data_IF_379323490356
#
_entry.id   IF_379323490356
#
_cell.length_a   1.000
_cell.length_b   1.000
_cell.length_c   1.000
_cell.angle_alpha   90.00
_cell.angle_beta   90.00
_cell.angle_gamma   90.00
#
_symmetry.space_group_name_H-M   'P 1'
#
loop_
_entity.id
_entity.type
_entity.pdbx_description
1 polymer ?
2 non-polymer ?
3 non-polymer ?
4 water ?
#
# COMPACT_ATOMS: atom_id res chain seq x y z
N UNK A 1 2.61 5.55 -17.79
CA UNK A 1 2.97 4.43 -16.81
C UNK A 1 4.19 4.81 -15.98
N UNK A 2 4.25 4.34 -14.74
CA UNK A 2 5.27 4.65 -13.75
C UNK A 2 5.87 3.37 -13.26
N UNK A 3 7.18 3.36 -13.00
CA UNK A 3 7.86 2.26 -12.40
C UNK A 3 8.03 2.54 -10.92
N UNK A 4 7.42 1.70 -10.08
CA UNK A 4 7.34 1.88 -8.64
C UNK A 4 8.54 1.27 -7.85
N UNK A 5 8.84 1.82 -6.66
CA UNK A 5 9.84 1.15 -5.82
C UNK A 5 9.37 -0.19 -5.26
N UNK A 6 10.29 -1.16 -5.16
CA UNK A 6 9.99 -2.54 -4.83
C UNK A 6 10.64 -2.85 -3.52
N UNK A 7 9.88 -3.37 -2.60
CA UNK A 7 10.38 -3.75 -1.32
C UNK A 7 11.26 -4.98 -1.42
N UNK A 8 12.27 -5.00 -0.59
CA UNK A 8 13.15 -6.16 -0.54
C UNK A 8 13.00 -7.02 0.67
N UNK A 9 13.36 -8.28 0.52
CA UNK A 9 13.38 -9.19 1.67
C UNK A 9 14.02 -8.57 2.92
N UNK A 10 13.32 -8.71 4.04
CA UNK A 10 13.66 -8.10 5.30
C UNK A 10 12.78 -6.95 5.64
N UNK A 11 12.16 -6.35 4.62
CA UNK A 11 11.13 -5.35 4.89
C UNK A 11 9.83 -5.95 5.30
N UNK A 12 9.26 -5.36 6.32
CA UNK A 12 8.16 -5.98 6.99
C UNK A 12 6.85 -5.94 6.20
N UNK A 13 6.73 -5.01 5.28
CA UNK A 13 5.55 -4.97 4.36
C UNK A 13 5.31 -6.32 3.69
N UNK A 14 6.40 -7.05 3.44
CA UNK A 14 6.37 -8.33 2.73
C UNK A 14 5.94 -9.49 3.60
N UNK A 15 5.80 -9.28 4.91
CA UNK A 15 5.36 -10.28 5.82
C UNK A 15 3.92 -10.24 6.20
N UNK A 16 3.14 -9.25 5.75
CA UNK A 16 1.75 -9.12 6.16
C UNK A 16 0.83 -9.99 5.32
N UNK A 17 -0.38 -10.17 5.82
CA UNK A 17 -1.46 -10.74 5.01
C UNK A 17 -2.14 -9.52 4.39
N UNK A 18 -2.00 -9.41 3.07
CA UNK A 18 -2.61 -8.30 2.28
C UNK A 18 -4.13 -8.34 2.40
N UNK A 19 -4.77 -7.17 2.49
CA UNK A 19 -6.20 -7.07 2.70
C UNK A 19 -6.93 -7.22 1.36
N UNK A 20 -8.07 -7.88 1.37
CA UNK A 20 -8.86 -8.01 0.09
C UNK A 20 -9.32 -6.67 -0.41
N UNK A 21 -9.35 -6.61 -1.72
CA UNK A 21 -9.92 -5.45 -2.42
C UNK A 21 -11.41 -5.41 -2.16
N UNK A 22 -11.91 -4.21 -1.80
CA UNK A 22 -13.30 -4.02 -1.37
C UNK A 22 -14.16 -3.79 -2.66
N UNK A 23 -15.43 -3.98 -2.45
CA UNK A 23 -16.41 -3.82 -3.54
C UNK A 23 -16.38 -2.49 -4.26
N UNK A 24 -16.28 -1.40 -3.49
CA UNK A 24 -16.24 -0.06 -4.11
C UNK A 24 -14.97 0.20 -4.92
N UNK A 25 -13.85 -0.51 -4.63
CA UNK A 25 -12.65 -0.41 -5.44
C UNK A 25 -12.77 -1.06 -6.81
N UNK A 26 -13.66 -2.06 -6.94
CA UNK A 26 -13.77 -2.81 -8.19
C UNK A 26 -14.25 -1.83 -9.28
N UNK A 27 -13.62 -1.92 -10.44
CA UNK A 27 -13.95 -1.13 -11.62
C UNK A 27 -13.72 0.35 -11.32
N UNK A 28 -12.80 0.66 -10.39
CA UNK A 28 -12.41 2.05 -10.11
C UNK A 28 -11.11 2.44 -10.85
N UNK A 29 -10.97 3.73 -11.17
CA UNK A 29 -9.76 4.25 -11.80
C UNK A 29 -8.59 4.02 -10.86
N UNK A 30 -8.81 4.10 -9.52
CA UNK A 30 -7.82 3.73 -8.51
C UNK A 30 -7.21 2.38 -8.81
N UNK A 31 -8.12 1.41 -8.98
CA UNK A 31 -7.68 0.05 -9.14
C UNK A 31 -7.02 -0.16 -10.50
N UNK A 32 -7.53 0.49 -11.56
CA UNK A 32 -6.87 0.40 -12.86
C UNK A 32 -5.49 0.98 -12.82
N UNK A 33 -5.32 2.08 -12.11
CA UNK A 33 -4.02 2.73 -12.00
C UNK A 33 -3.03 1.90 -11.21
N UNK A 34 -3.55 1.26 -10.18
CA UNK A 34 -2.72 0.37 -9.35
C UNK A 34 -2.17 -0.74 -10.24
N UNK A 35 -3.04 -1.40 -11.00
CA UNK A 35 -2.63 -2.48 -11.83
C UNK A 35 -1.67 -2.05 -12.93
N UNK A 36 -1.93 -0.90 -13.51
CA UNK A 36 -1.02 -0.38 -14.57
C UNK A 36 0.39 -0.11 -14.01
N UNK A 37 0.49 0.48 -12.83
CA UNK A 37 1.79 0.74 -12.21
C UNK A 37 2.50 -0.58 -11.84
N UNK A 38 1.74 -1.56 -11.37
CA UNK A 38 2.31 -2.87 -11.04
C UNK A 38 2.87 -3.49 -12.29
N UNK A 39 2.07 -3.43 -13.35
CA UNK A 39 2.44 -4.05 -14.65
C UNK A 39 3.72 -3.41 -15.18
N UNK A 40 3.77 -2.08 -15.19
CA UNK A 40 5.02 -1.40 -15.63
C UNK A 40 6.22 -1.76 -14.82
N UNK A 41 6.04 -1.84 -13.51
CA UNK A 41 7.10 -2.23 -12.61
C UNK A 41 7.65 -3.63 -12.88
N UNK A 42 6.76 -4.58 -13.03
CA UNK A 42 7.12 -5.96 -13.35
C UNK A 42 7.94 -6.01 -14.65
N UNK A 43 7.47 -5.35 -15.69
CA UNK A 43 8.12 -5.35 -17.02
C UNK A 43 9.52 -4.74 -16.88
N UNK A 44 9.60 -3.65 -16.13
CA UNK A 44 10.89 -2.95 -15.99
C UNK A 44 11.89 -3.85 -15.29
N UNK A 45 11.46 -4.70 -14.37
CA UNK A 45 12.39 -5.57 -13.61
C UNK A 45 12.48 -6.99 -14.25
N UNK A 46 12.03 -7.18 -15.48
CA UNK A 46 11.92 -8.52 -16.10
C UNK A 46 11.26 -9.61 -15.23
N UNK A 47 10.26 -9.18 -14.47
CA UNK A 47 9.44 -10.15 -13.76
C UNK A 47 8.49 -10.95 -14.65
N UNK A 48 8.09 -12.12 -14.18
CA UNK A 48 7.03 -12.88 -14.81
C UNK A 48 5.76 -12.91 -13.98
N UNK A 49 5.80 -12.15 -12.87
CA UNK A 49 4.63 -11.90 -12.10
C UNK A 49 4.96 -10.82 -11.09
N UNK A 50 3.96 -10.31 -10.40
CA UNK A 50 4.18 -9.29 -9.35
C UNK A 50 2.97 -9.29 -8.46
N UNK A 51 3.17 -8.90 -7.20
CA UNK A 51 2.12 -8.83 -6.19
C UNK A 51 2.15 -7.43 -5.58
N UNK A 52 0.98 -6.90 -5.25
CA UNK A 52 0.91 -5.53 -4.78
C UNK A 52 1.78 -5.23 -3.52
N UNK A 53 1.90 -6.15 -2.56
CA UNK A 53 2.78 -5.90 -1.37
C UNK A 53 4.20 -5.53 -1.77
N UNK A 54 4.67 -6.05 -2.90
CA UNK A 54 6.00 -5.80 -3.39
C UNK A 54 6.21 -4.36 -3.73
N UNK A 55 5.12 -3.63 -4.02
CA UNK A 55 5.21 -2.22 -4.34
C UNK A 55 4.56 -1.40 -3.19
N UNK A 56 4.60 -1.95 -1.99
CA UNK A 56 4.13 -1.33 -0.72
C UNK A 56 2.63 -1.13 -0.65
N UNK A 57 1.84 -1.95 -1.39
CA UNK A 57 0.39 -1.80 -1.46
C UNK A 57 -0.18 -3.08 -0.89
N UNK A 58 -0.69 -3.03 0.34
CA UNK A 58 -0.99 -4.28 1.08
C UNK A 58 -2.42 -4.68 0.73
N UNK A 59 -2.61 -4.96 -0.59
CA UNK A 59 -3.83 -5.36 -1.14
C UNK A 59 -3.72 -6.62 -1.95
N UNK A 60 -4.82 -7.34 -2.10
CA UNK A 60 -4.80 -8.66 -2.80
C UNK A 60 -5.00 -8.49 -4.31
N UNK A 61 -3.92 -8.04 -4.93
CA UNK A 61 -3.83 -7.92 -6.40
C UNK A 61 -2.54 -8.53 -6.83
N UNK A 62 -2.59 -9.38 -7.87
CA UNK A 62 -1.38 -9.95 -8.45
C UNK A 62 -1.44 -9.92 -9.97
N UNK A 63 -0.28 -10.04 -10.62
CA UNK A 63 -0.20 -10.19 -12.08
C UNK A 63 0.56 -11.48 -12.37
N UNK A 64 0.02 -12.30 -13.31
CA UNK A 64 0.66 -13.55 -13.71
C UNK A 64 1.00 -13.38 -15.18
N UNK A 65 2.27 -13.46 -15.56
CA UNK A 65 2.70 -13.01 -16.90
C UNK A 65 3.95 -13.74 -17.38
N UNK A 66 3.83 -15.06 -17.42
CA UNK A 66 4.88 -15.89 -17.92
C UNK A 66 5.24 -15.46 -19.38
N UNK A 67 6.54 -15.23 -19.57
CA UNK A 67 7.08 -14.80 -20.86
C UNK A 67 8.59 -15.08 -20.82
N UNK A 68 9.20 -15.59 -21.92
CA UNK A 68 10.70 -15.70 -21.86
C UNK A 68 11.37 -14.31 -21.67
N UNK A 69 12.40 -14.25 -20.84
CA UNK A 69 13.14 -12.99 -20.66
C UNK A 69 14.53 -13.35 -20.10
N UNK A 70 15.46 -12.36 -20.00
CA UNK A 70 16.81 -12.75 -19.49
C UNK A 70 16.75 -13.56 -18.17
N UNK A 71 15.94 -13.07 -17.24
CA UNK A 71 15.76 -13.76 -15.95
C UNK A 71 15.18 -15.17 -16.09
N UNK A 72 14.25 -15.36 -17.05
CA UNK A 72 13.68 -16.71 -17.34
C UNK A 72 13.69 -16.97 -18.85
N UNK A 73 14.85 -17.44 -19.38
CA UNK A 73 15.01 -17.59 -20.85
C UNK A 73 14.08 -18.63 -21.48
N UNK A 74 13.66 -19.61 -20.68
CA UNK A 74 12.80 -20.73 -21.14
C UNK A 74 11.33 -20.70 -20.77
N UNK A 75 10.82 -19.58 -20.23
CA UNK A 75 9.43 -19.53 -19.78
C UNK A 75 8.46 -19.57 -20.95
N UNK A 76 7.35 -20.33 -20.84
CA UNK A 76 6.35 -20.22 -21.89
C UNK A 76 5.67 -18.86 -21.90
N UNK A 77 5.22 -18.40 -23.05
CA UNK A 77 4.54 -17.09 -23.08
C UNK A 77 3.03 -17.27 -22.98
N UNK A 78 2.43 -16.56 -22.02
CA UNK A 78 0.97 -16.42 -21.89
C UNK A 78 0.61 -14.93 -21.99
N UNK A 79 -0.66 -14.59 -22.24
CA UNK A 79 -1.11 -13.19 -22.12
C UNK A 79 -1.16 -12.89 -20.58
N UNK A 80 -0.64 -11.75 -20.18
CA UNK A 80 -0.56 -11.39 -18.76
C UNK A 80 -2.01 -11.35 -18.20
N UNK A 81 -2.27 -11.92 -17.01
CA UNK A 81 -3.57 -11.83 -16.36
C UNK A 81 -3.42 -11.06 -15.01
N UNK A 82 -4.27 -10.06 -14.83
CA UNK A 82 -4.35 -9.37 -13.54
C UNK A 82 -5.46 -10.04 -12.70
N UNK A 83 -5.15 -10.42 -11.45
CA UNK A 83 -6.09 -11.08 -10.61
C UNK A 83 -6.32 -10.31 -9.30
N UNK A 84 -7.60 -10.01 -9.04
CA UNK A 84 -8.02 -9.36 -7.86
C UNK A 84 -8.62 -10.38 -6.95
N UNK A 85 -8.18 -10.37 -5.69
CA UNK A 85 -8.72 -11.31 -4.68
C UNK A 85 -8.61 -12.80 -5.16
N UNK A 86 -7.45 -13.18 -5.68
CA UNK A 86 -7.32 -14.57 -6.06
C UNK A 86 -7.41 -15.54 -4.90
N UNK A 87 -8.04 -16.68 -5.14
CA UNK A 87 -8.12 -17.80 -4.18
C UNK A 87 -7.84 -19.08 -4.91
N UNK A 88 -6.84 -19.82 -4.42
CA UNK A 88 -6.51 -21.10 -5.00
C UNK A 88 -7.48 -22.11 -4.34
N UNK A 89 -8.31 -22.71 -5.16
CA UNK A 89 -9.36 -23.61 -4.76
C UNK A 89 -8.91 -25.06 -4.79
N UNK A 90 -7.83 -25.34 -5.55
CA UNK A 90 -7.32 -26.70 -5.65
C UNK A 90 -5.89 -26.67 -6.06
N UNK A 91 -5.10 -27.47 -5.32
CA UNK A 91 -3.70 -27.75 -5.65
C UNK A 91 -3.62 -29.21 -6.00
N UNK A 92 -2.90 -29.53 -7.04
CA UNK A 92 -2.73 -30.96 -7.36
C UNK A 92 -1.81 -31.61 -6.33
N UNK A 93 -1.96 -32.94 -6.13
CA UNK A 93 -0.95 -33.66 -5.31
C UNK A 93 0.37 -33.78 -6.03
N UNK A 94 0.36 -33.88 -7.36
CA UNK A 94 1.60 -33.82 -8.12
C UNK A 94 2.33 -32.49 -7.97
N UNK A 95 3.65 -32.61 -7.75
CA UNK A 95 4.70 -31.66 -7.40
C UNK A 95 5.42 -31.43 -8.76
N UNK A 96 5.98 -30.25 -8.96
CA UNK A 96 7.14 -30.06 -9.86
C UNK A 96 8.12 -29.13 -9.11
N UNK A 97 9.41 -29.25 -9.35
CA UNK A 97 10.38 -28.32 -8.75
C UNK A 97 11.07 -27.54 -9.85
N UNK A 98 11.30 -26.28 -9.57
CA UNK A 98 11.93 -25.39 -10.52
C UNK A 98 12.67 -24.31 -9.78
N UNK A 99 13.56 -23.67 -10.51
CA UNK A 99 14.29 -22.57 -9.96
C UNK A 99 13.37 -21.35 -10.02
N UNK A 100 13.23 -20.68 -8.89
CA UNK A 100 12.57 -19.37 -8.79
C UNK A 100 13.54 -18.31 -8.30
N UNK A 101 13.37 -17.11 -8.84
CA UNK A 101 13.88 -15.85 -8.27
C UNK A 101 12.69 -15.02 -7.79
N UNK A 102 12.95 -13.78 -7.44
CA UNK A 102 11.86 -12.88 -6.99
C UNK A 102 12.33 -11.44 -7.05
N UNK A 103 11.46 -10.51 -7.43
CA UNK A 103 11.90 -9.10 -7.57
C UNK A 103 12.33 -8.50 -6.22
N UNK A 104 11.90 -9.12 -5.14
CA UNK A 104 12.14 -8.70 -3.79
C UNK A 104 13.32 -9.44 -3.13
N UNK A 105 13.95 -10.34 -3.88
CA UNK A 105 15.11 -11.08 -3.36
C UNK A 105 16.28 -10.91 -4.38
N UNK A 106 16.96 -9.74 -4.31
CA UNK A 106 18.04 -9.53 -5.28
C UNK A 106 19.08 -10.67 -5.24
N UNK A 107 19.50 -11.18 -6.40
CA UNK A 107 20.70 -12.06 -6.47
C UNK A 107 20.61 -13.32 -5.56
N UNK A 108 19.44 -13.92 -5.49
CA UNK A 108 19.34 -15.29 -4.97
C UNK A 108 18.18 -16.01 -5.70
N UNK A 109 18.49 -17.23 -6.08
CA UNK A 109 17.60 -18.11 -6.79
C UNK A 109 17.65 -19.38 -5.96
N UNK A 110 16.57 -20.13 -5.98
CA UNK A 110 16.51 -21.38 -5.28
C UNK A 110 15.49 -22.31 -5.94
N UNK A 111 15.65 -23.57 -5.61
CA UNK A 111 14.79 -24.63 -6.11
C UNK A 111 13.52 -24.73 -5.24
N UNK A 112 12.36 -24.60 -5.89
CA UNK A 112 11.08 -24.66 -5.15
C UNK A 112 10.10 -25.70 -5.68
N UNK A 113 9.57 -26.48 -4.76
CA UNK A 113 8.54 -27.49 -5.05
C UNK A 113 7.18 -26.78 -4.99
N UNK A 114 6.38 -26.97 -6.03
CA UNK A 114 5.07 -26.32 -6.17
C UNK A 114 4.16 -27.38 -6.70
N UNK A 115 2.85 -27.17 -6.51
CA UNK A 115 1.86 -28.02 -7.17
C UNK A 115 2.00 -27.80 -8.67
N UNK A 116 1.95 -28.91 -9.42
CA UNK A 116 1.95 -28.89 -10.86
C UNK A 116 0.76 -28.17 -11.44
N UNK A 117 -0.39 -28.32 -10.79
CA UNK A 117 -1.66 -27.68 -11.23
C UNK A 117 -2.31 -26.95 -10.10
N UNK A 118 -2.79 -25.71 -10.41
CA UNK A 118 -3.68 -25.00 -9.50
C UNK A 118 -4.94 -24.53 -10.20
N UNK A 119 -6.07 -24.56 -9.49
CA UNK A 119 -7.33 -23.95 -9.94
C UNK A 119 -7.54 -22.72 -9.13
N UNK A 120 -7.59 -21.56 -9.77
CA UNK A 120 -7.71 -20.29 -9.06
C UNK A 120 -8.95 -19.54 -9.41
N UNK A 121 -9.65 -19.03 -8.43
CA UNK A 121 -10.84 -18.19 -8.68
C UNK A 121 -10.42 -16.76 -8.34
N UNK A 122 -10.82 -15.76 -9.16
CA UNK A 122 -10.39 -14.41 -8.88
C UNK A 122 -11.41 -13.47 -9.55
N UNK A 123 -11.21 -12.20 -9.30
CA UNK A 123 -11.99 -11.17 -9.95
C UNK A 123 -11.12 -10.41 -10.93
N UNK A 124 -11.74 -10.03 -12.07
CA UNK A 124 -11.07 -9.10 -12.96
C UNK A 124 -11.07 -7.73 -12.33
N UNK A 125 -10.34 -6.83 -12.89
CA UNK A 125 -10.37 -5.44 -12.42
C UNK A 125 -11.76 -4.78 -12.48
N UNK A 126 -12.57 -5.18 -13.47
CA UNK A 126 -14.00 -4.75 -13.52
C UNK A 126 -14.82 -5.32 -12.39
N UNK A 127 -14.42 -6.48 -11.88
CA UNK A 127 -15.07 -7.16 -10.83
C UNK A 127 -15.76 -8.46 -11.20
N UNK A 128 -15.49 -9.03 -12.38
CA UNK A 128 -16.20 -10.23 -12.75
C UNK A 128 -15.48 -11.49 -12.25
N UNK A 129 -16.26 -12.48 -11.89
CA UNK A 129 -15.64 -13.76 -11.35
C UNK A 129 -15.09 -14.62 -12.49
N UNK A 130 -13.88 -15.14 -12.33
CA UNK A 130 -13.25 -16.02 -13.30
C UNK A 130 -12.61 -17.15 -12.55
N UNK A 131 -12.67 -18.33 -13.11
CA UNK A 131 -11.90 -19.49 -12.54
C UNK A 131 -11.07 -20.10 -13.63
N UNK A 132 -9.78 -20.29 -13.38
CA UNK A 132 -8.88 -20.75 -14.39
C UNK A 132 -7.95 -21.83 -13.83
N UNK A 133 -7.68 -22.84 -14.66
CA UNK A 133 -6.72 -23.91 -14.31
C UNK A 133 -5.35 -23.57 -14.87
N UNK A 134 -4.32 -23.63 -14.04
CA UNK A 134 -2.98 -23.36 -14.52
C UNK A 134 -2.13 -24.59 -14.25
N UNK A 135 -1.15 -24.80 -15.12
CA UNK A 135 -0.22 -25.90 -15.03
C UNK A 135 1.22 -25.35 -15.11
N UNK A 136 2.17 -26.16 -14.65
CA UNK A 136 3.59 -25.90 -14.92
C UNK A 136 4.14 -24.57 -14.40
N UNK A 137 4.89 -23.87 -15.25
CA UNK A 137 5.54 -22.65 -14.80
C UNK A 137 4.47 -21.56 -14.48
N UNK A 138 3.41 -21.41 -15.29
CA UNK A 138 2.36 -20.45 -14.88
C UNK A 138 1.73 -20.76 -13.50
N UNK A 139 1.55 -22.06 -13.22
CA UNK A 139 1.06 -22.46 -11.92
C UNK A 139 1.99 -22.07 -10.80
N UNK A 140 3.28 -22.22 -11.00
CA UNK A 140 4.24 -21.86 -10.01
C UNK A 140 4.21 -20.33 -9.78
N UNK A 141 3.98 -19.52 -10.83
CA UNK A 141 3.91 -18.05 -10.64
C UNK A 141 2.67 -17.72 -9.79
N UNK A 142 1.53 -18.32 -10.11
CA UNK A 142 0.30 -18.10 -9.33
C UNK A 142 0.59 -18.40 -7.83
N UNK A 143 1.24 -19.55 -7.59
CA UNK A 143 1.55 -19.88 -6.19
C UNK A 143 2.53 -18.93 -5.49
N UNK A 144 3.55 -18.50 -6.20
CA UNK A 144 4.53 -17.53 -5.75
C UNK A 144 3.85 -16.18 -5.37
N UNK A 145 2.98 -15.70 -6.26
CA UNK A 145 2.34 -14.45 -5.99
C UNK A 145 1.30 -14.52 -4.90
N UNK A 146 0.52 -15.59 -4.85
CA UNK A 146 -0.40 -15.74 -3.71
C UNK A 146 0.37 -15.78 -2.40
N UNK A 147 1.53 -16.48 -2.43
CA UNK A 147 2.41 -16.47 -1.22
C UNK A 147 2.77 -15.04 -0.83
N UNK A 148 3.07 -14.17 -1.77
CA UNK A 148 3.40 -12.79 -1.40
C UNK A 148 2.22 -12.11 -0.67
N UNK A 149 0.99 -12.42 -1.09
CA UNK A 149 -0.23 -11.82 -0.47
C UNK A 149 -0.42 -12.34 0.99
N UNK A 150 0.14 -13.51 1.28
CA UNK A 150 0.05 -14.14 2.58
C UNK A 150 1.35 -13.96 3.39
N UNK A 151 2.27 -13.15 2.94
CA UNK A 151 3.44 -12.76 3.79
C UNK A 151 4.59 -13.77 3.65
N UNK A 152 4.66 -14.47 2.52
CA UNK A 152 5.59 -15.63 2.32
C UNK A 152 6.50 -15.37 1.13
N UNK A 153 7.82 -15.54 1.34
CA UNK A 153 8.78 -15.36 0.28
C UNK A 153 9.32 -16.76 -0.06
N UNK A 154 9.78 -16.93 -1.30
CA UNK A 154 10.06 -18.28 -1.86
C UNK A 154 11.17 -18.94 -1.10
N UNK A 155 12.09 -18.13 -0.56
CA UNK A 155 13.17 -18.64 0.34
C UNK A 155 12.64 -19.53 1.48
N UNK A 156 11.45 -19.25 2.01
CA UNK A 156 10.86 -20.07 3.10
C UNK A 156 10.31 -21.42 2.60
N UNK A 157 10.11 -21.57 1.29
CA UNK A 157 9.52 -22.78 0.66
C UNK A 157 10.62 -23.73 0.13
N UNK A 158 11.89 -23.37 0.28
CA UNK A 158 13.01 -24.19 -0.16
C UNK A 158 13.03 -25.46 0.68
N UNK A 159 12.77 -26.62 0.04
CA UNK A 159 12.67 -27.92 0.72
C UNK A 159 14.07 -28.35 1.15
N UNK B 1 -14.18 7.83 -9.02
CA UNK B 1 -14.39 8.11 -7.54
C UNK B 1 -14.41 6.85 -6.66
N UNK B 2 -13.69 6.83 -5.51
CA UNK B 2 -13.54 5.60 -4.65
C UNK B 2 -13.40 6.01 -3.19
N UNK B 3 -13.89 5.20 -2.27
CA UNK B 3 -13.68 5.33 -0.85
C UNK B 3 -12.94 4.06 -0.41
N UNK B 4 -11.79 4.21 0.24
CA UNK B 4 -10.94 3.05 0.52
C UNK B 4 -11.19 2.49 1.90
N UNK B 5 -11.05 1.19 2.07
CA UNK B 5 -11.13 0.59 3.40
C UNK B 5 -10.00 1.13 4.28
N UNK B 6 -10.39 1.44 5.51
CA UNK B 6 -9.44 1.91 6.53
C UNK B 6 -9.04 0.75 7.46
N UNK B 7 -7.74 0.53 7.63
CA UNK B 7 -7.18 -0.40 8.60
C UNK B 7 -7.42 0.07 10.04
N UNK B 8 -7.71 -0.88 10.92
CA UNK B 8 -7.96 -0.59 12.35
C UNK B 8 -6.82 -1.04 13.24
N UNK B 9 -6.71 -0.37 14.38
CA UNK B 9 -5.79 -0.74 15.38
C UNK B 9 -5.83 -2.22 15.62
N UNK B 10 -4.65 -2.82 15.66
CA UNK B 10 -4.53 -4.26 15.69
C UNK B 10 -3.94 -4.77 14.41
N UNK B 11 -4.17 -4.05 13.31
CA UNK B 11 -3.66 -4.54 12.01
C UNK B 11 -2.26 -4.05 11.90
N UNK B 12 -1.36 -4.96 11.52
CA UNK B 12 0.06 -4.66 11.50
C UNK B 12 0.51 -3.66 10.44
N UNK B 13 -0.24 -3.49 9.36
CA UNK B 13 0.03 -2.42 8.40
C UNK B 13 0.16 -1.05 9.11
N UNK B 14 -0.55 -0.79 10.21
CA UNK B 14 -0.42 0.50 10.89
C UNK B 14 0.81 0.64 11.69
N UNK B 15 1.60 -0.41 11.84
CA UNK B 15 2.80 -0.42 12.68
C UNK B 15 4.13 -0.28 11.91
N UNK B 16 4.07 -0.29 10.57
CA UNK B 16 5.24 -0.19 9.78
C UNK B 16 5.79 1.22 9.68
N UNK B 17 7.00 1.28 9.16
CA UNK B 17 7.58 2.56 8.72
C UNK B 17 7.31 2.67 7.23
N UNK B 18 6.40 3.59 6.86
CA UNK B 18 5.99 3.76 5.47
C UNK B 18 7.16 4.20 4.56
N UNK B 19 7.24 3.67 3.35
CA UNK B 19 8.38 3.97 2.45
C UNK B 19 8.23 5.28 1.76
N UNK B 20 9.33 6.04 1.56
CA UNK B 20 9.18 7.28 0.78
C UNK B 20 8.69 7.12 -0.63
N UNK B 21 7.90 8.10 -1.08
CA UNK B 21 7.51 8.24 -2.51
C UNK B 21 8.73 8.45 -3.36
N UNK B 22 8.82 7.71 -4.47
CA UNK B 22 9.96 7.82 -5.37
C UNK B 22 9.83 9.01 -6.36
N UNK B 23 10.99 9.42 -6.92
CA UNK B 23 11.01 10.39 -8.02
C UNK B 23 10.07 9.99 -9.17
N UNK B 24 10.06 8.71 -9.48
CA UNK B 24 9.16 8.21 -10.57
C UNK B 24 7.64 8.50 -10.36
N UNK B 25 7.23 8.53 -9.11
CA UNK B 25 5.82 8.66 -8.80
C UNK B 25 5.39 10.08 -8.76
N UNK B 26 6.30 10.99 -8.60
CA UNK B 26 5.95 12.37 -8.57
C UNK B 26 5.40 12.78 -9.89
N UNK B 27 4.35 13.59 -9.84
CA UNK B 27 3.63 14.08 -11.03
C UNK B 27 3.06 12.95 -11.92
N UNK B 28 2.68 11.83 -11.32
CA UNK B 28 2.14 10.71 -12.08
C UNK B 28 0.63 10.62 -11.84
N UNK B 29 -0.07 10.02 -12.80
CA UNK B 29 -1.48 9.75 -12.64
C UNK B 29 -1.71 8.82 -11.44
N UNK B 30 -0.84 7.83 -11.27
CA UNK B 30 -0.84 7.03 -10.12
C UNK B 30 -0.92 7.81 -8.78
N UNK B 31 0.00 8.76 -8.64
CA UNK B 31 0.08 9.48 -7.38
C UNK B 31 -1.09 10.42 -7.23
N UNK B 32 -1.51 11.08 -8.32
CA UNK B 32 -2.76 11.91 -8.23
C UNK B 32 -3.96 11.06 -7.79
N UNK B 33 -4.09 9.86 -8.35
CA UNK B 33 -5.17 8.97 -8.01
C UNK B 33 -5.15 8.46 -6.56
N UNK B 34 -3.96 8.13 -6.06
CA UNK B 34 -3.80 7.75 -4.65
C UNK B 34 -4.28 8.90 -3.76
N UNK B 35 -3.82 10.10 -4.03
CA UNK B 35 -4.15 11.23 -3.19
C UNK B 35 -5.63 11.48 -3.26
N UNK B 36 -6.18 11.33 -4.46
CA UNK B 36 -7.64 11.53 -4.61
C UNK B 36 -8.47 10.58 -3.82
N UNK B 37 -8.08 9.32 -3.91
CA UNK B 37 -8.75 8.28 -3.13
C UNK B 37 -8.61 8.50 -1.63
N UNK B 38 -7.41 8.93 -1.18
CA UNK B 38 -7.24 9.30 0.19
C UNK B 38 -8.17 10.44 0.66
N UNK B 39 -8.24 11.51 -0.13
CA UNK B 39 -9.02 12.70 0.15
C UNK B 39 -10.49 12.34 0.23
N UNK B 40 -10.92 11.52 -0.72
CA UNK B 40 -12.35 11.07 -0.73
C UNK B 40 -12.71 10.23 0.45
N UNK B 41 -11.79 9.37 0.89
CA UNK B 41 -11.94 8.52 2.08
C UNK B 41 -12.02 9.34 3.36
N UNK B 42 -11.02 10.20 3.57
CA UNK B 42 -11.07 11.19 4.65
C UNK B 42 -12.43 11.97 4.73
N UNK B 43 -12.90 12.53 3.64
CA UNK B 43 -14.17 13.29 3.63
C UNK B 43 -15.39 12.45 3.96
N UNK B 44 -15.48 11.25 3.38
CA UNK B 44 -16.63 10.38 3.63
C UNK B 44 -16.65 9.97 5.11
N UNK B 45 -15.48 9.81 5.73
CA UNK B 45 -15.42 9.33 7.12
C UNK B 45 -15.34 10.50 8.13
N UNK B 46 -15.55 11.74 7.67
CA UNK B 46 -15.40 12.97 8.45
C UNK B 46 -14.06 13.14 9.20
N UNK B 47 -12.97 12.71 8.58
CA UNK B 47 -11.66 13.01 9.12
C UNK B 47 -11.17 14.44 8.79
N UNK B 48 -10.19 14.91 9.56
CA UNK B 48 -9.52 16.18 9.31
C UNK B 48 -8.08 15.99 8.85
N UNK B 49 -7.70 14.72 8.73
CA UNK B 49 -6.50 14.35 8.06
C UNK B 49 -6.53 12.86 7.77
N UNK B 50 -5.51 12.38 7.02
CA UNK B 50 -5.41 10.92 6.77
C UNK B 50 -4.01 10.64 6.34
N UNK B 51 -3.57 9.42 6.60
CA UNK B 51 -2.23 8.94 6.10
C UNK B 51 -2.34 7.66 5.31
N UNK B 52 -1.50 7.49 4.29
CA UNK B 52 -1.66 6.40 3.37
C UNK B 52 -1.65 5.02 4.04
N UNK B 53 -0.83 4.78 5.13
CA UNK B 53 -0.88 3.51 5.80
C UNK B 53 -2.27 3.12 6.25
N UNK B 54 -3.10 4.10 6.63
CA UNK B 54 -4.45 3.81 7.05
C UNK B 54 -5.33 3.17 5.96
N UNK B 55 -4.97 3.35 4.71
CA UNK B 55 -5.73 2.74 3.56
C UNK B 55 -4.91 1.66 2.88
N UNK B 56 -4.02 1.07 3.67
CA UNK B 56 -3.20 -0.06 3.31
C UNK B 56 -2.10 0.26 2.30
N UNK B 57 -1.73 1.52 2.19
CA UNK B 57 -0.69 1.99 1.26
C UNK B 57 0.51 2.41 2.11
N UNK B 58 1.55 1.62 2.14
CA UNK B 58 2.71 1.88 3.06
C UNK B 58 3.67 2.84 2.42
N UNK B 59 3.17 4.04 2.18
CA UNK B 59 3.89 5.10 1.53
C UNK B 59 3.76 6.42 2.25
N UNK B 60 4.77 7.28 2.15
CA UNK B 60 4.78 8.50 2.97
C UNK B 60 3.99 9.60 2.32
N UNK B 61 2.67 9.55 2.39
CA UNK B 61 1.81 10.59 1.92
C UNK B 61 0.77 10.86 3.03
N UNK B 62 0.45 12.12 3.29
CA UNK B 62 -0.57 12.52 4.24
C UNK B 62 -1.40 13.65 3.70
N UNK B 63 -2.58 13.82 4.31
CA UNK B 63 -3.42 14.98 4.02
C UNK B 63 -3.72 15.64 5.32
N UNK B 64 -3.60 16.98 5.31
CA UNK B 64 -3.88 17.82 6.48
C UNK B 64 -5.01 18.76 6.03
N UNK B 65 -6.14 18.65 6.70
CA UNK B 65 -7.41 19.20 6.21
C UNK B 65 -8.41 19.59 7.30
N UNK B 66 -7.96 20.43 8.21
CA UNK B 66 -8.85 20.94 9.26
C UNK B 66 -10.13 21.64 8.65
N UNK B 67 -11.29 21.35 9.21
CA UNK B 67 -12.63 21.75 8.71
C UNK B 67 -13.67 21.38 9.82
N UNK B 68 -14.66 22.27 10.13
CA UNK B 68 -15.73 21.85 11.04
C UNK B 68 -16.49 20.65 10.49
N UNK B 69 -16.73 19.61 11.28
CA UNK B 69 -17.62 18.50 10.83
C UNK B 69 -18.17 17.68 12.04
N UNK B 70 -19.07 16.69 11.80
CA UNK B 70 -19.67 15.98 12.96
C UNK B 70 -18.69 15.32 14.00
N UNK B 71 -17.52 14.84 13.55
CA UNK B 71 -16.45 14.36 14.44
C UNK B 71 -15.64 15.47 15.17
N UNK B 72 -15.46 16.65 14.54
CA UNK B 72 -14.80 17.82 15.18
C UNK B 72 -15.70 19.03 14.93
N UNK B 73 -16.84 19.07 15.65
CA UNK B 73 -17.86 20.06 15.30
C UNK B 73 -17.37 21.56 15.18
N UNK B 74 -16.22 21.92 15.80
CA UNK B 74 -15.66 23.32 15.71
C UNK B 74 -14.13 23.42 15.48
N UNK B 75 -13.57 22.47 14.73
CA UNK B 75 -12.22 22.65 14.12
C UNK B 75 -12.15 23.91 13.21
N UNK B 76 -10.95 24.59 13.14
CA UNK B 76 -10.81 25.75 12.24
C UNK B 76 -10.72 25.39 10.76
N UNK B 77 -10.97 26.40 9.93
CA UNK B 77 -11.01 26.28 8.48
C UNK B 77 -9.59 26.31 7.90
N UNK B 78 -9.33 25.53 6.85
CA UNK B 78 -8.07 25.61 6.09
C UNK B 78 -8.30 25.02 4.69
N UNK B 79 -7.43 25.32 3.75
CA UNK B 79 -7.42 24.57 2.48
C UNK B 79 -6.67 23.29 2.77
N UNK B 80 -7.20 22.16 2.33
CA UNK B 80 -6.54 20.88 2.56
C UNK B 80 -5.20 20.93 1.84
N UNK B 81 -4.18 20.36 2.47
CA UNK B 81 -2.85 20.26 1.90
C UNK B 81 -2.40 18.77 1.88
N UNK B 82 -1.94 18.29 0.71
CA UNK B 82 -1.35 16.98 0.54
C UNK B 82 0.16 17.08 0.65
N UNK B 83 0.76 16.26 1.49
CA UNK B 83 2.16 16.29 1.68
C UNK B 83 2.76 14.98 1.26
N UNK B 84 3.69 15.02 0.32
CA UNK B 84 4.49 13.86 -0.02
C UNK B 84 5.85 13.89 0.75
N UNK B 85 6.22 12.77 1.36
CA UNK B 85 7.50 12.62 2.09
C UNK B 85 7.65 13.77 3.13
N UNK B 86 6.66 13.97 3.98
CA UNK B 86 6.80 15.04 4.96
C UNK B 86 7.83 14.72 6.01
N UNK B 87 8.53 15.75 6.41
CA UNK B 87 9.46 15.61 7.53
C UNK B 87 9.35 16.81 8.47
N UNK B 88 9.15 16.56 9.75
CA UNK B 88 9.04 17.69 10.73
C UNK B 88 10.47 18.14 11.06
N UNK B 89 10.79 19.34 10.68
CA UNK B 89 12.12 19.91 10.91
C UNK B 89 12.31 20.47 12.36
N UNK B 90 11.26 21.09 12.82
CA UNK B 90 11.23 21.78 14.15
C UNK B 90 9.93 21.45 14.88
N UNK B 91 10.05 21.06 16.15
CA UNK B 91 8.95 21.06 17.11
C UNK B 91 9.19 22.17 18.14
N UNK B 92 8.22 23.03 18.41
CA UNK B 92 8.33 24.06 19.48
C UNK B 92 8.49 23.33 20.78
N UNK B 93 9.21 23.90 21.75
CA UNK B 93 9.20 23.25 23.08
C UNK B 93 7.88 23.49 23.81
N UNK B 94 7.16 24.54 23.42
CA UNK B 94 5.81 24.86 23.93
C UNK B 94 4.82 23.79 23.41
N UNK B 95 4.07 23.22 24.33
CA UNK B 95 3.19 22.08 24.13
C UNK B 95 1.77 22.55 24.27
N UNK B 96 0.85 21.85 23.63
CA UNK B 96 -0.57 22.05 23.83
C UNK B 96 -1.24 20.68 23.95
N UNK B 97 -2.40 20.66 24.60
CA UNK B 97 -3.12 19.41 24.86
C UNK B 97 -4.47 19.56 24.15
N UNK B 98 -4.83 18.55 23.37
CA UNK B 98 -6.04 18.61 22.57
C UNK B 98 -6.59 17.23 22.41
N UNK B 99 -7.91 17.17 22.23
CA UNK B 99 -8.60 15.93 22.00
C UNK B 99 -8.29 15.44 20.60
N UNK B 100 -8.00 14.16 20.46
CA UNK B 100 -7.83 13.53 19.14
C UNK B 100 -8.65 12.26 19.02
N UNK B 101 -9.14 11.99 17.84
CA UNK B 101 -9.51 10.62 17.45
C UNK B 101 -8.73 10.18 16.21
N UNK B 102 -9.19 9.10 15.61
CA UNK B 102 -8.48 8.52 14.46
C UNK B 102 -9.44 7.63 13.75
N UNK B 103 -9.50 7.69 12.41
CA UNK B 103 -10.30 6.70 11.68
C UNK B 103 -9.88 5.27 11.92
N UNK B 104 -8.61 5.04 12.27
CA UNK B 104 -8.07 3.73 12.57
C UNK B 104 -8.24 3.24 14.02
N UNK B 105 -8.75 4.10 14.87
CA UNK B 105 -9.01 3.72 16.28
C UNK B 105 -10.44 4.16 16.56
N UNK B 106 -11.44 3.46 16.00
CA UNK B 106 -12.74 4.17 16.00
C UNK B 106 -13.46 4.07 17.36
N UNK B 107 -14.27 5.10 17.57
CA UNK B 107 -14.80 5.52 18.90
C UNK B 107 -13.89 5.78 20.16
N UNK B 108 -12.66 5.24 20.20
CA UNK B 108 -11.71 5.55 21.29
C UNK B 108 -11.11 6.94 20.95
N UNK B 109 -11.34 7.97 21.78
CA UNK B 109 -10.75 9.31 21.60
C UNK B 109 -9.95 9.64 22.83
N UNK B 110 -9.09 10.66 22.78
CA UNK B 110 -8.25 10.93 23.96
C UNK B 110 -7.57 12.25 23.95
N UNK B 111 -6.97 12.62 25.08
CA UNK B 111 -6.36 13.90 25.20
C UNK B 111 -4.85 13.68 25.01
N UNK B 112 -4.27 14.36 24.03
CA UNK B 112 -2.87 14.11 23.58
C UNK B 112 -2.07 15.40 23.67
N UNK B 113 -0.86 15.34 24.20
CA UNK B 113 0.08 16.48 24.21
C UNK B 113 0.80 16.54 22.86
N UNK B 114 0.79 17.70 22.24
CA UNK B 114 1.55 17.91 20.99
C UNK B 114 2.40 19.17 21.07
N UNK B 115 3.38 19.28 20.19
CA UNK B 115 4.04 20.59 20.05
C UNK B 115 3.01 21.60 19.50
N UNK B 116 3.01 22.84 20.04
CA UNK B 116 2.10 23.89 19.54
C UNK B 116 2.38 24.33 18.13
N UNK B 117 3.67 24.27 17.79
CA UNK B 117 4.16 24.67 16.47
C UNK B 117 5.07 23.63 15.88
N UNK B 118 4.90 23.35 14.58
CA UNK B 118 5.86 22.56 13.82
C UNK B 118 6.23 23.26 12.52
N UNK B 119 7.47 23.07 12.10
CA UNK B 119 7.89 23.47 10.75
C UNK B 119 8.12 22.17 9.98
N UNK B 120 7.50 22.06 8.81
CA UNK B 120 7.48 20.82 8.09
C UNK B 120 7.97 21.09 6.68
N UNK B 121 8.77 20.18 6.20
CA UNK B 121 9.17 20.13 4.81
C UNK B 121 8.43 18.98 4.13
N UNK B 122 8.10 19.16 2.87
CA UNK B 122 7.43 18.10 2.13
C UNK B 122 7.53 18.42 0.68
N UNK B 123 7.08 17.49 -0.15
CA UNK B 123 6.89 17.72 -1.60
C UNK B 123 5.43 17.78 -1.97
N UNK B 124 5.09 18.63 -2.95
CA UNK B 124 3.73 18.62 -3.50
C UNK B 124 3.62 17.37 -4.40
N UNK B 125 2.42 17.14 -4.89
CA UNK B 125 2.19 16.02 -5.78
C UNK B 125 2.95 16.15 -7.10
N UNK B 126 3.32 17.41 -7.46
CA UNK B 126 4.12 17.73 -8.66
C UNK B 126 5.60 17.58 -8.38
N UNK B 127 6.03 17.47 -7.13
CA UNK B 127 7.42 17.28 -6.79
C UNK B 127 8.10 18.56 -6.30
N UNK B 128 7.36 19.60 -6.05
CA UNK B 128 7.97 20.89 -5.60
C UNK B 128 8.21 20.83 -4.07
N UNK B 129 9.37 21.33 -3.65
CA UNK B 129 9.79 21.36 -2.23
C UNK B 129 9.12 22.53 -1.57
N UNK B 130 8.56 22.24 -0.38
CA UNK B 130 7.86 23.21 0.43
C UNK B 130 8.38 23.09 1.85
N UNK B 131 8.46 24.23 2.51
CA UNK B 131 8.78 24.27 3.93
C UNK B 131 7.81 25.27 4.54
N UNK B 132 7.07 24.85 5.57
CA UNK B 132 6.01 25.67 6.08
C UNK B 132 5.75 25.43 7.55
N UNK B 133 5.24 26.46 8.23
CA UNK B 133 4.99 26.43 9.65
C UNK B 133 3.49 26.30 9.93
N UNK B 134 3.15 25.44 10.92
CA UNK B 134 1.77 25.21 11.35
C UNK B 134 1.75 25.45 12.85
N UNK B 135 0.59 25.89 13.31
CA UNK B 135 0.31 26.09 14.73
C UNK B 135 -0.98 25.38 15.08
N UNK B 136 -1.17 25.13 16.38
CA UNK B 136 -2.47 24.82 16.91
C UNK B 136 -3.00 23.50 16.33
N UNK B 137 -4.25 23.49 15.93
CA UNK B 137 -4.92 22.27 15.59
C UNK B 137 -4.33 21.72 14.29
N UNK B 138 -4.15 22.54 13.25
CA UNK B 138 -3.37 22.04 12.09
C UNK B 138 -2.01 21.41 12.47
N UNK B 139 -1.22 22.04 13.34
CA UNK B 139 0.03 21.47 13.71
C UNK B 139 -0.19 20.10 14.40
N UNK B 140 -1.25 19.96 15.19
CA UNK B 140 -1.53 18.65 15.79
C UNK B 140 -1.83 17.60 14.71
N UNK B 141 -2.60 17.98 13.70
CA UNK B 141 -2.91 17.04 12.61
C UNK B 141 -1.62 16.60 11.89
N UNK B 142 -0.70 17.52 11.65
CA UNK B 142 0.54 17.15 10.98
C UNK B 142 1.29 16.11 11.84
N UNK B 143 1.36 16.37 13.16
CA UNK B 143 2.03 15.45 14.04
C UNK B 143 1.40 14.04 14.05
N UNK B 144 0.07 14.00 14.14
CA UNK B 144 -0.72 12.76 14.18
C UNK B 144 -0.44 11.98 12.91
N UNK B 145 -0.51 12.67 11.74
CA UNK B 145 -0.41 11.95 10.45
C UNK B 145 1.01 11.51 10.19
N UNK B 146 2.05 12.32 10.53
CA UNK B 146 3.44 11.84 10.42
C UNK B 146 3.67 10.65 11.32
N UNK B 147 3.16 10.70 12.54
CA UNK B 147 3.17 9.53 13.38
C UNK B 147 2.65 8.23 12.68
N UNK B 148 1.59 8.33 11.86
CA UNK B 148 1.02 7.13 11.19
C UNK B 148 2.12 6.57 10.23
N UNK B 149 2.91 7.46 9.63
CA UNK B 149 3.97 7.07 8.73
C UNK B 149 5.10 6.33 9.46
N UNK B 150 5.25 6.58 10.75
CA UNK B 150 6.26 5.95 11.61
C UNK B 150 5.68 4.90 12.46
N UNK B 151 4.52 4.39 12.18
CA UNK B 151 4.01 3.27 12.92
C UNK B 151 3.38 3.54 14.28
N UNK B 152 2.98 4.76 14.52
CA UNK B 152 2.55 5.19 15.84
C UNK B 152 1.11 5.65 15.72
N UNK B 153 0.29 5.12 16.60
CA UNK B 153 -1.11 5.58 16.81
C UNK B 153 -1.20 6.50 18.03
N UNK B 154 -2.16 7.41 18.02
CA UNK B 154 -2.18 8.44 19.03
C UNK B 154 -2.31 7.87 20.45
N UNK B 155 -2.94 6.71 20.62
CA UNK B 155 -3.09 6.11 21.98
C UNK B 155 -1.75 5.75 22.63
N UNK B 156 -0.71 5.56 21.81
CA UNK B 156 0.63 5.27 22.34
C UNK B 156 1.26 6.55 22.89
N UNK B 157 0.71 7.72 22.57
CA UNK B 157 1.25 8.96 23.11
C UNK B 157 0.51 9.48 24.35
N UNK B 158 -0.35 8.62 24.92
CA UNK B 158 -1.24 8.96 26.05
C UNK B 158 -0.72 8.20 27.25
N UNK B 159 -0.70 8.94 28.37
CA UNK B 159 0.09 8.73 29.62
C UNK B 159 1.61 8.87 29.38
#
# INVERSE_FOLDING_TARGET
SVVLPVAKRGEDILKLIAAPVSANELNSNWLYQLADAMHATMLERNGVGIAAPQVYISKRVIIVASRPNPRYPDAPEMNAVVMVNPEILEFSSEMCLGEEGCLSVPDERGQVERAEMVKVKYLTLQGEMVETVFQGFPARIVQHEVDHLNGILFVERIS
SVVLPVAKRGEDILKLIAAPVSANELNSNWLYQLADAMHATMLERNGVGIAAPQVYISKRVIIVASRPNPRYPDAPEMNAVVMVNPEILEFSSEMCLGEEGCLSVPDERGQVERAEMVKVKYLTLQGEMVETVFQGFPARIVQHEVDHLNGILFVERIS
#
